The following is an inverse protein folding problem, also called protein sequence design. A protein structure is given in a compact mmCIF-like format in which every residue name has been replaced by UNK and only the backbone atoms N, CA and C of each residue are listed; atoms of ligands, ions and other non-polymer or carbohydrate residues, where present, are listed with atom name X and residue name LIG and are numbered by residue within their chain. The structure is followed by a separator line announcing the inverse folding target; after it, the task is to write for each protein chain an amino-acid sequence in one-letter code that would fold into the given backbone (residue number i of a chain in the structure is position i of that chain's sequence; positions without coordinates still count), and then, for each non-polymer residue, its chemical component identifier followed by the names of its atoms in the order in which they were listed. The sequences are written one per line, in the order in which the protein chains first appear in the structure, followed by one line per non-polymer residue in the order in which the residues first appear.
data_IF_156740818574
#
_entry.id   IF_156740818574
#
_cell.length_a   1.000
_cell.length_b   1.000
_cell.length_c   1.000
_cell.angle_alpha   90.00
_cell.angle_beta   90.00
_cell.angle_gamma   90.00
#
_symmetry.space_group_name_H-M   'P 1'
#
loop_
_entity.id
_entity.type
_entity.pdbx_description
1 polymer ?
#
# COMPACT_ATOMS: atom_id res chain seq x y z
N UNK A 1 -6.25 1.48 14.26
CA UNK A 1 -6.68 2.60 15.14
C UNK A 1 -6.03 3.88 14.79
N UNK A 2 -4.86 4.09 13.84
CA UNK A 2 -4.92 5.77 13.52
C UNK A 2 -6.08 6.40 12.88
N UNK A 3 -7.20 5.83 12.64
CA UNK A 3 -8.97 6.35 11.76
C UNK A 3 -9.39 6.53 13.31
N UNK A 4 -9.43 6.13 14.64
CA UNK A 4 -10.79 5.91 15.17
C UNK A 4 -10.01 7.12 15.89
N UNK A 5 -9.07 8.10 15.72
CA UNK A 5 -8.39 8.75 16.63
C UNK A 5 -8.76 10.43 15.72
N UNK A 6 -9.15 9.89 14.20
CA UNK A 6 -8.97 11.22 13.36
C UNK A 6 -7.63 11.42 12.78
N UNK A 7 -6.36 10.50 12.99
CA UNK A 7 -5.61 10.92 12.80
C UNK A 7 -4.77 10.79 11.51
N UNK A 8 -5.65 11.01 10.23
CA UNK A 8 -5.62 11.51 9.26
C UNK A 8 -6.41 12.35 8.88
N UNK A 9 -5.97 13.14 8.17
CA UNK A 9 -5.95 14.76 7.56
C UNK A 9 -5.81 14.22 5.67
N UNK A 10 -6.75 14.50 4.68
CA UNK A 10 -6.65 14.68 3.70
C UNK A 10 -7.26 15.90 2.85
N UNK A 11 -6.62 16.51 1.73
CA UNK A 11 -7.00 17.92 0.78
C UNK A 11 -6.42 18.98 1.72
N UNK A 12 -5.33 19.08 2.83
CA UNK A 12 -5.24 20.47 3.02
C UNK A 12 -4.33 21.16 2.31
N UNK A 13 -4.71 22.67 1.44
CA UNK A 13 -4.62 23.14 0.52
C UNK A 13 -3.28 24.45 1.18
N UNK A 14 -3.34 24.34 2.35
CA UNK A 14 -2.47 25.72 2.84
C UNK A 14 -1.83 25.30 3.99
N UNK A 15 -0.67 26.24 4.98
CA UNK A 15 -0.25 25.95 5.99
C UNK A 15 -1.10 25.97 6.84
N UNK A 16 -2.26 26.70 7.13
CA UNK A 16 -2.73 27.38 8.45
C UNK A 16 -3.56 26.22 8.40
N UNK A 17 -3.77 25.28 7.20
CA UNK A 17 -4.39 23.65 7.12
C UNK A 17 -3.82 22.85 8.07
N UNK A 18 -2.60 22.53 7.59
CA UNK A 18 -1.60 21.77 8.03
C UNK A 18 -1.48 22.24 9.48
N UNK A 19 -1.31 23.58 9.85
CA UNK A 19 -1.29 23.59 11.49
C UNK A 19 -2.37 23.30 12.05
N UNK A 20 -3.51 23.45 11.85
CA UNK A 20 -4.73 23.38 12.24
C UNK A 20 -5.17 21.75 12.24
N UNK A 21 -4.46 20.94 11.73
CA UNK A 21 -4.52 19.26 11.24
C UNK A 21 -3.64 19.12 12.86
N UNK A 22 -2.38 19.69 13.07
CA UNK A 22 -1.21 19.27 13.67
C UNK A 22 -1.81 19.06 15.07
N UNK A 23 -2.53 20.38 15.29
CA UNK A 23 -3.11 21.05 16.69
C UNK A 23 -3.84 19.85 16.82
N UNK A 24 -4.64 19.69 16.00
CA UNK A 24 -5.82 18.66 16.39
C UNK A 24 -5.81 17.33 16.35
N UNK A 25 -4.80 16.84 16.06
CA UNK A 25 -4.42 15.51 16.19
C UNK A 25 -3.99 15.16 17.64
N UNK A 26 -2.58 16.12 17.89
CA UNK A 26 -2.13 16.14 19.02
C UNK A 26 -2.79 16.70 20.11
N UNK A 27 -4.16 16.97 19.80
CA UNK A 27 -5.25 17.27 21.35
C UNK A 27 -5.79 15.94 21.45
N UNK A 28 -6.26 14.83 20.47
CA UNK A 28 -6.99 14.11 20.01
C UNK A 28 -6.32 12.73 20.75
N UNK A 29 -4.98 12.77 20.47
CA UNK A 29 -3.99 11.61 20.92
C UNK A 29 -3.97 12.06 22.51
N UNK A 30 -3.71 13.24 22.73
CA UNK A 30 -3.54 13.62 24.42
C UNK A 30 -4.94 13.54 25.20
N UNK A 31 -6.32 13.35 24.79
CA UNK A 31 -7.32 13.14 25.39
C UNK A 31 -7.59 11.64 25.17
N UNK A 32 -7.11 10.65 24.02
CA UNK A 32 -7.45 9.30 24.87
C UNK A 32 -6.29 8.75 25.31
N UNK A 33 -5.01 9.10 24.98
CA UNK A 33 -4.07 8.28 25.52
C UNK A 33 -3.16 9.47 26.48
N UNK A 34 -1.49 9.17 26.59
CA UNK A 34 -1.18 10.51 27.07
C UNK A 34 -0.15 11.38 25.97
N UNK A 35 0.00 12.77 26.28
CA UNK A 35 0.75 13.36 25.55
C UNK A 35 2.22 12.50 25.26
N UNK A 36 2.74 11.83 25.85
CA UNK A 36 4.10 11.18 25.93
C UNK A 36 3.42 10.50 24.43
N UNK A 37 2.41 9.49 23.79
CA UNK A 37 2.12 9.08 22.70
C UNK A 37 2.31 9.84 21.62
N UNK A 38 1.63 10.89 21.49
CA UNK A 38 2.43 12.19 20.17
C UNK A 38 3.67 12.00 19.90
N UNK A 39 4.08 11.33 19.00
CA UNK A 39 5.52 11.22 18.42
C UNK A 39 5.66 12.23 17.00
N UNK A 40 4.89 13.21 16.82
CA UNK A 40 4.44 13.66 15.61
C UNK A 40 3.76 13.39 14.65
N UNK A 41 3.37 13.72 13.64
CA UNK A 41 2.77 13.21 12.10
C UNK A 41 3.72 13.81 10.81
N UNK A 42 3.32 13.14 9.96
CA UNK A 42 3.91 12.55 9.06
C UNK A 42 3.37 13.80 7.66
N UNK A 43 3.98 14.38 6.76
CA UNK A 43 3.19 15.23 5.76
C UNK A 43 3.60 14.68 4.75
N UNK A 44 2.73 14.32 3.16
CA UNK A 44 2.86 14.12 2.51
C UNK A 44 2.25 15.00 0.88
N UNK A 45 2.85 14.84 0.08
CA UNK A 45 1.96 15.67 -1.49
C UNK A 45 0.67 14.64 -1.04
N UNK A 46 -0.38 15.34 -1.41
CA UNK A 46 -1.55 14.88 -1.59
C UNK A 46 -1.57 14.25 -3.57
N UNK A 47 -2.23 13.29 -3.53
CA UNK A 47 -2.34 12.21 -4.77
C UNK A 47 -4.13 12.15 -4.85
N UNK A 48 -3.45 13.08 -6.42
CA UNK A 48 -4.87 12.61 -7.24
C UNK A 48 -5.02 11.26 -7.44
N UNK A 49 -6.00 10.34 -7.04
CA UNK A 49 -6.39 9.29 -7.11
C UNK A 49 -7.49 8.77 -7.90
N UNK A 50 -8.29 9.58 -8.52
CA UNK A 50 -9.19 9.09 -9.32
C UNK A 50 -9.54 8.35 -10.30
N UNK A 51 -8.29 8.40 -10.94
CA UNK A 51 -7.62 7.57 -12.12
C UNK A 51 -6.92 6.55 -12.01
N UNK A 52 -6.51 6.01 -10.73
CA UNK A 52 -5.46 5.12 -10.35
C UNK A 52 -6.22 4.05 -9.74
N UNK A 53 -5.52 2.89 -9.42
CA UNK A 53 -5.67 1.52 -8.45
C UNK A 53 -5.05 1.32 -7.27
N UNK A 54 -5.65 1.35 -6.23
CA UNK A 54 -5.24 1.05 -4.70
C UNK A 54 -5.12 -0.45 -5.23
N UNK A 55 -2.99 -0.34 -5.08
CA UNK A 55 -2.43 -2.12 -5.20
C UNK A 55 -2.39 -2.64 -3.72
N UNK A 56 -1.72 -3.65 -3.50
CA UNK A 56 -1.23 -3.94 -2.42
C UNK A 56 0.08 -4.68 -2.51
N UNK A 57 1.34 -4.51 -2.11
CA UNK A 57 2.47 -5.51 -1.74
C UNK A 57 2.73 -5.85 -0.48
N UNK A 58 3.02 -6.84 -0.56
CA UNK A 58 3.34 -7.72 0.81
C UNK A 58 4.68 -8.35 0.75
N UNK A 59 5.14 -8.74 2.31
CA UNK A 59 5.75 -10.06 2.08
C UNK A 59 6.13 -9.93 3.65
N UNK A 60 5.45 -11.66 3.94
CA UNK A 60 5.64 -12.05 5.41
C UNK A 60 6.72 -13.32 4.94
N UNK A 61 6.85 -13.94 6.32
CA UNK A 61 7.81 -15.26 6.57
C UNK A 61 6.42 -16.36 6.94
N UNK A 62 6.58 -17.33 5.36
CA UNK A 62 5.76 -18.63 6.10
C UNK A 62 6.72 -19.44 6.61
N UNK A 63 6.67 -20.59 7.32
CA UNK A 63 7.06 -21.69 8.30
C UNK A 63 7.57 -22.59 7.68
N UNK A 64 6.80 -23.30 5.97
CA UNK A 64 7.28 -24.22 5.38
C UNK A 64 8.14 -23.39 4.14
N UNK A 65 7.82 -22.39 3.74
CA UNK A 65 8.28 -21.93 2.07
C UNK A 65 9.54 -20.71 2.64
N UNK A 66 9.37 -20.38 3.81
CA UNK A 66 10.51 -18.64 3.68
C UNK A 66 9.77 -17.31 3.30
N UNK A 67 10.33 -16.53 3.37
CA UNK A 67 9.65 -15.28 2.80
C UNK A 67 8.61 -15.84 1.27
N UNK A 68 7.26 -15.12 1.86
CA UNK A 68 6.53 -15.13 0.75
C UNK A 68 5.76 -13.75 0.73
N UNK A 69 5.76 -13.61 -1.17
CA UNK A 69 4.95 -12.40 -1.52
C UNK A 69 3.92 -11.93 -2.18
N UNK A 70 3.15 -10.96 -1.81
CA UNK A 70 1.62 -11.08 -2.04
C UNK A 70 1.42 -10.15 -2.86
N UNK A 71 0.30 -9.96 -3.80
CA UNK A 71 -0.02 -8.76 -5.22
C UNK A 71 -1.32 -8.78 -4.81
N UNK A 72 -2.28 -8.10 -4.85
CA UNK A 72 -3.68 -7.96 -4.52
C UNK A 72 -4.04 -6.41 -4.89
N UNK A 73 -5.30 -6.09 -4.59
CA UNK A 73 -6.13 -5.07 -3.94
C UNK A 73 -6.21 -4.45 -3.00
N UNK A 74 -5.65 -2.82 -2.99
CA UNK A 74 -5.05 -2.74 -1.90
C UNK A 74 -6.33 -1.25 -1.27
N UNK A 75 -6.11 -0.72 -0.56
CA UNK A 75 -6.90 0.16 0.19
C UNK A 75 -7.86 -0.23 1.29
N UNK A 76 -8.89 0.18 1.37
CA UNK A 76 -9.69 0.31 2.66
C UNK A 76 -10.55 -1.38 2.43
N UNK A 77 -11.19 -1.78 1.03
CA UNK A 77 -11.91 -3.14 0.41
C UNK A 77 -10.74 -4.02 0.32
N UNK A 78 -9.55 -4.04 1.06
CA UNK A 78 -8.58 -5.38 0.94
C UNK A 78 -9.47 -6.63 1.84
N UNK A 79 -9.79 -6.17 3.26
CA UNK A 79 -10.61 -7.04 3.84
C UNK A 79 -12.09 -7.41 3.36
N UNK A 80 -12.43 -6.86 2.30
CA UNK A 80 -13.82 -7.27 2.10
C UNK A 80 -13.50 -8.20 1.00
N UNK A 81 -13.05 -8.05 0.08
CA UNK A 81 -12.81 -8.56 -1.65
C UNK A 81 -11.68 -9.86 -1.33
N UNK A 82 -10.89 -9.72 -0.66
CA UNK A 82 -9.83 -11.07 -0.49
C UNK A 82 -9.06 -10.83 -1.88
N UNK A 83 -9.03 -9.89 -2.29
CA UNK A 83 -8.75 -10.50 -4.06
C UNK A 83 -7.16 -10.32 -4.09
N UNK A 84 -6.21 -11.24 -4.06
CA UNK A 84 -4.60 -11.38 -3.46
C UNK A 84 -4.19 -12.91 -4.13
N UNK A 85 -2.75 -12.75 -4.40
CA UNK A 85 -2.12 -14.15 -5.17
C UNK A 85 -0.41 -14.04 -4.13
N UNK A 86 -0.11 -14.88 -4.15
CA UNK A 86 0.91 -15.41 -3.02
C UNK A 86 1.84 -15.89 -4.24
N UNK A 87 2.90 -15.68 -4.14
CA UNK A 87 4.24 -16.36 -4.87
C UNK A 87 5.62 -16.16 -3.97
N UNK A 88 6.17 -17.45 -4.40
CA UNK A 88 7.71 -17.71 -3.90
C UNK A 88 8.53 -16.77 -4.45
N UNK A 89 9.71 -15.56 -4.02
CA UNK A 89 10.28 -15.30 -4.49
C UNK A 89 11.62 -16.16 -4.43
N UNK A 90 12.71 -15.86 -5.43
CA UNK A 90 12.59 -14.76 -6.39
C UNK A 90 11.86 -14.63 -7.17
N UNK A 91 11.34 -13.50 -7.95
CA UNK A 91 10.44 -14.10 -8.65
C UNK A 91 11.09 -12.62 -10.48
N UNK A 92 10.73 -13.74 -11.55
CA UNK A 92 11.12 -12.91 -13.07
C UNK A 92 9.80 -12.27 -13.37
N UNK A 93 9.90 -11.28 -14.30
CA UNK A 93 9.03 -10.79 -15.20
C UNK A 93 7.84 -11.72 -15.39
N UNK A 94 7.69 -13.09 -15.48
CA UNK A 94 7.06 -14.03 -15.98
C UNK A 94 5.94 -14.13 -14.73
N UNK A 95 6.51 -14.09 -13.81
CA UNK A 95 6.16 -14.92 -12.66
C UNK A 95 5.27 -14.04 -12.06
N UNK A 96 6.17 -12.74 -12.07
CA UNK A 96 5.29 -11.59 -11.24
C UNK A 96 3.89 -11.45 -12.03
N UNK A 97 4.10 -11.49 -13.87
CA UNK A 97 2.72 -11.33 -14.39
C UNK A 97 2.10 -12.47 -14.29
N UNK A 98 2.30 -13.95 -13.80
CA UNK A 98 1.87 -14.86 -13.70
C UNK A 98 0.74 -14.59 -12.45
N UNK A 99 1.66 -14.03 -11.69
CA UNK A 99 1.22 -14.30 -10.07
C UNK A 99 0.12 -12.74 -10.10
N UNK A 100 0.39 -11.89 -10.58
CA UNK A 100 -0.81 -10.54 -11.11
C UNK A 100 -2.01 -11.07 -11.49
N UNK A 101 -2.18 -11.78 -12.17
CA UNK A 101 -3.08 -12.57 -13.01
C UNK A 101 -4.00 -13.03 -12.66
N UNK A 102 -3.30 -13.84 -11.13
CA UNK A 102 -4.45 -14.75 -10.54
C UNK A 102 -5.27 -13.44 -9.98
N UNK A 103 -5.22 -12.67 -9.86
CA UNK A 103 -6.20 -11.77 -9.27
C UNK A 103 -7.23 -10.58 -9.97
N UNK A 104 -7.96 -10.44 -9.17
CA UNK A 104 -9.49 -9.63 -10.26
C UNK A 104 -9.21 -8.54 -10.72
N UNK A 105 -8.54 -7.77 -10.05
CA UNK A 105 -7.66 -6.40 -10.23
C UNK A 105 -7.10 -6.36 -11.30
N UNK A 106 -6.09 -7.42 -11.85
CA UNK A 106 -5.56 -7.61 -12.84
C UNK A 106 -6.21 -7.04 -13.95
N UNK A 107 -7.73 -7.92 -14.07
CA UNK A 107 -8.48 -7.15 -15.36
C UNK A 107 -8.60 -5.98 -15.63
N UNK A 108 -8.89 -4.95 -14.45
CA UNK A 108 -9.37 -3.45 -14.48
C UNK A 108 -8.01 -2.81 -14.52
N UNK A 109 -6.94 -3.12 -14.28
CA UNK A 109 -5.68 -2.79 -14.42
C UNK A 109 -5.19 -2.64 -16.12
N UNK A 110 -5.81 -3.60 -16.91
CA UNK A 110 -5.80 -3.31 -18.43
C UNK A 110 -6.84 -2.29 -19.35
N UNK A 111 -7.16 -1.46 -18.08
CA UNK A 111 -8.01 -0.33 -18.85
C UNK A 111 -9.42 -1.16 -18.53
N UNK A 112 -10.68 -0.19 -17.91
CA UNK A 112 -12.26 -0.56 -17.81
C UNK A 112 -12.72 1.04 -18.32
N UNK A 113 -13.98 0.85 -18.71
CA UNK A 113 -14.32 2.17 -19.29
C UNK A 113 -14.13 2.92 -18.19
N UNK A 114 -13.56 4.03 -18.65
CA UNK A 114 -13.38 5.39 -17.86
C UNK A 114 -12.69 5.52 -16.68
N UNK A 115 -11.54 4.14 -16.96
CA UNK A 115 -10.30 4.61 -16.47
C UNK A 115 -9.33 3.71 -17.63
N UNK A 116 -7.95 4.95 -17.71
CA UNK A 116 -6.80 3.79 -18.79
C UNK A 116 -6.37 2.90 -18.46
N UNK A 117 -5.33 2.02 -18.95
CA UNK A 117 -4.65 1.13 -18.66
C UNK A 117 -3.22 1.32 -17.76
N UNK A 118 -3.30 0.72 -17.13
CA UNK A 118 -2.00 0.75 -16.49
C UNK A 118 -0.71 0.46 -17.05
N UNK A 119 0.29 1.18 -17.06
CA UNK A 119 1.67 0.34 -17.39
C UNK A 119 2.28 -0.90 -16.84
N UNK A 120 1.60 -2.04 -16.97
CA UNK A 120 2.01 -3.58 -16.76
C UNK A 120 3.33 -3.70 -16.30
N UNK A 121 4.34 -3.19 -17.63
CA UNK A 121 5.48 -3.51 -17.54
C UNK A 121 5.97 -2.99 -16.71
N UNK A 122 6.17 -1.98 -15.72
CA UNK A 122 6.51 -1.02 -15.13
C UNK A 122 6.37 -1.99 -13.69
N UNK A 123 5.13 -1.79 -13.78
CA UNK A 123 4.22 -3.12 -12.11
C UNK A 123 5.11 -4.33 -12.40
N UNK A 124 5.05 -5.20 -13.86
CA UNK A 124 5.95 -6.22 -13.03
C UNK A 124 7.42 -6.01 -12.88
N UNK A 125 8.12 -4.78 -13.55
CA UNK A 125 9.69 -4.83 -12.77
C UNK A 125 9.89 -4.62 -11.28
N UNK A 126 8.45 -3.90 -10.97
CA UNK A 126 8.34 -3.15 -9.41
C UNK A 126 8.11 -4.37 -8.91
N UNK A 127 7.29 -5.15 -8.71
CA UNK A 127 7.08 -6.38 -8.08
C UNK A 127 8.17 -7.78 -8.33
N UNK A 128 8.85 -7.82 -9.43
CA UNK A 128 10.15 -8.38 -9.29
C UNK A 128 11.37 -8.02 -8.70
N UNK A 129 11.61 -6.23 -8.55
CA UNK A 129 12.18 -5.81 -7.59
C UNK A 129 11.79 -6.06 -5.89
N UNK A 130 10.80 -5.78 -5.75
CA UNK A 130 10.22 -6.15 -4.49
C UNK A 130 10.85 -7.77 -4.07
N UNK A 131 10.56 -8.17 -4.82
CA UNK A 131 10.77 -9.37 -4.55
C UNK A 131 12.38 -9.77 -4.00
N UNK A 132 13.22 -9.31 -5.28
CA UNK A 132 14.32 -9.55 -4.88
C UNK A 132 15.12 -8.84 -3.26
N UNK A 133 14.28 -7.73 -3.10
CA UNK A 133 14.66 -6.98 -1.44
C UNK A 133 14.76 -7.89 -0.86
N UNK A 134 13.35 -8.78 -0.79
CA UNK A 134 12.39 -9.47 0.15
C UNK A 134 13.47 -10.87 0.54
N UNK A 135 14.18 -11.25 -0.99
CA UNK A 135 15.23 -12.35 -1.09
C UNK A 135 16.76 -11.48 -0.08
N UNK A 136 17.27 -10.12 -0.95
CA UNK A 136 18.29 -9.97 -0.35
C UNK A 136 18.45 -9.50 1.30
N UNK A 137 17.60 -8.93 1.60
CA UNK A 137 17.46 -7.85 2.97
C UNK A 137 17.24 -9.03 4.22
N UNK A 138 17.47 -9.76 4.33
CA UNK A 138 17.08 -11.39 5.35
C UNK A 138 16.74 -10.42 6.60
N UNK A 139 17.28 -9.50 7.09
CA UNK A 139 16.36 -9.04 8.04
C UNK A 139 15.16 -8.44 8.39
N UNK A 140 14.74 -7.74 7.00
CA UNK A 140 13.38 -7.49 6.94
C UNK A 140 12.35 -8.65 7.18
N UNK A 141 11.75 -8.61 8.39
CA UNK A 141 10.46 -9.82 8.30
C UNK A 141 9.33 -9.40 7.79
N UNK A 142 9.01 -8.97 7.97
CA UNK A 142 7.66 -8.15 7.25
C UNK A 142 7.40 -6.80 6.92
N UNK A 143 7.30 -6.59 5.15
CA UNK A 143 6.96 -5.19 4.56
C UNK A 143 5.49 -5.68 4.05
N UNK A 144 5.21 -4.17 4.08
CA UNK A 144 3.62 -4.00 3.20
C UNK A 144 3.53 -2.61 2.64
N UNK A 145 3.28 -2.60 1.68
CA UNK A 145 3.01 -1.49 0.86
C UNK A 145 1.52 -1.60 0.46
N UNK A 146 0.85 -0.37 1.72
CA UNK A 146 -0.90 -0.16 1.12
C UNK A 146 -0.99 0.93 1.89
N UNK A 147 -1.60 1.57 0.22
CA UNK A 147 -1.27 1.07 -0.81
C UNK A 147 -0.46 1.82 -1.70
N UNK A 148 -0.55 0.59 -2.67
CA UNK A 148 0.67 1.42 -4.03
C UNK A 148 -0.45 1.66 -4.99
N UNK A 149 0.06 2.83 -5.43
CA UNK A 149 -0.58 3.36 -6.62
C UNK A 149 -0.25 3.09 -8.01
N UNK A 150 -1.17 2.60 -8.84
CA UNK A 150 -0.81 2.31 -10.27
C UNK A 150 -2.05 3.07 -11.04
N UNK A 151 -1.66 3.40 -12.02
CA UNK A 151 -2.18 4.86 -13.00
C UNK A 151 -1.65 4.67 -14.08
#
# INVERSE_FOLDING_TARGET
MIHQVGGVRLDLSNDDEVRNAYLTMERAVGEKFTPKDFLGVTVQPMLNLKDGYELILGASPDPQFGPVVLFGTGGTLVEVFKDRALAIPPLNTTLARLTMTRTKIYNALKGVRGRPPVDLAELDKLFVRFSELVVQQRWIKEIDINPLFAS
#
